data_IF_828914388766
#
_entry.id   IF_828914388766
#
_cell.length_a   1.000
_cell.length_b   1.000
_cell.length_c   1.000
_cell.angle_alpha   90.00
_cell.angle_beta   90.00
_cell.angle_gamma   90.00
#
_symmetry.space_group_name_H-M   'P 1'
#
loop_
_entity.id
_entity.type
_entity.pdbx_description
1 polymer ?
#
# COMPACT_ATOMS: atom_id res chain seq x y z
N UNK A 1 -18.57 39.30 -60.27
CA UNK A 1 -17.80 40.07 -59.57
C UNK A 1 -17.47 40.03 -58.47
N UNK A 2 -16.54 38.70 -57.65
CA UNK A 2 -16.65 39.67 -55.62
C UNK A 2 -15.70 40.37 -55.39
N UNK A 3 -16.11 41.36 -54.61
CA UNK A 3 -15.22 42.07 -54.42
C UNK A 3 -14.04 41.59 -53.31
N UNK A 4 -13.07 42.55 -53.66
CA UNK A 4 -11.54 42.04 -53.43
C UNK A 4 -11.76 42.19 -51.11
N UNK A 5 -11.54 41.21 -50.48
CA UNK A 5 -11.56 42.15 -49.38
C UNK A 5 -9.98 42.42 -49.09
N UNK A 6 -10.02 44.04 -48.30
CA UNK A 6 -8.60 44.18 -48.00
C UNK A 6 -7.90 43.20 -46.56
N UNK A 7 -6.98 43.25 -47.23
CA UNK A 7 -5.64 42.16 -46.27
C UNK A 7 -5.46 43.17 -44.68
N UNK A 8 -5.77 42.35 -43.89
CA UNK A 8 -5.74 42.82 -42.45
C UNK A 8 -4.04 43.26 -42.56
N UNK A 9 -3.55 43.93 -42.07
CA UNK A 9 -2.42 44.92 -42.38
C UNK A 9 -1.70 44.14 -41.08
N UNK A 10 -1.23 42.55 -41.42
CA UNK A 10 0.04 41.84 -41.07
C UNK A 10 1.17 42.47 -40.09
N UNK A 11 1.21 44.30 -40.88
CA UNK A 11 2.79 44.38 -40.63
C UNK A 11 2.68 45.49 -39.24
N UNK A 12 1.80 45.70 -38.68
CA UNK A 12 2.04 46.32 -37.09
C UNK A 12 2.99 45.91 -36.03
N UNK A 13 4.04 45.95 -36.33
CA UNK A 13 5.38 45.72 -35.17
C UNK A 13 4.63 46.40 -33.71
N UNK A 14 4.07 46.08 -32.99
CA UNK A 14 3.82 46.39 -31.64
C UNK A 14 4.74 46.67 -31.11
N UNK A 15 4.70 48.09 -30.10
CA UNK A 15 5.93 48.26 -29.14
C UNK A 15 6.49 47.49 -28.33
N UNK A 16 5.81 46.28 -27.73
CA UNK A 16 6.23 45.21 -26.99
C UNK A 16 6.87 44.60 -27.62
N UNK A 17 6.74 44.08 -29.41
CA UNK A 17 7.34 43.04 -30.03
C UNK A 17 8.74 43.76 -30.13
N UNK A 18 8.65 45.28 -30.43
CA UNK A 18 10.01 45.87 -30.96
C UNK A 18 10.61 45.53 -29.64
N UNK A 19 10.66 46.12 -28.28
CA UNK A 19 10.92 45.65 -27.14
C UNK A 19 11.52 44.72 -26.46
N UNK A 20 10.56 43.13 -27.27
CA UNK A 20 11.51 42.23 -27.01
C UNK A 20 12.64 41.63 -27.57
N UNK A 21 12.75 42.21 -29.33
CA UNK A 21 13.59 41.90 -30.16
C UNK A 21 15.29 42.62 -29.81
N UNK A 22 14.92 44.24 -29.17
CA UNK A 22 15.85 44.97 -28.47
C UNK A 22 16.68 44.05 -27.61
N UNK A 23 15.90 43.33 -26.67
CA UNK A 23 16.30 42.80 -25.38
C UNK A 23 17.13 41.07 -26.05
N UNK A 24 15.99 40.81 -26.96
CA UNK A 24 17.02 39.56 -27.74
C UNK A 24 18.30 39.55 -28.00
N UNK A 25 18.26 41.05 -29.16
CA UNK A 25 19.50 41.22 -29.52
C UNK A 25 20.43 41.62 -28.72
N UNK A 26 20.46 41.81 -27.47
CA UNK A 26 21.63 42.58 -26.76
C UNK A 26 22.22 41.31 -25.59
N UNK A 27 21.13 40.09 -25.69
CA UNK A 27 21.32 39.10 -25.12
C UNK A 27 22.27 38.64 -25.41
N UNK A 28 23.57 38.28 -24.52
CA UNK A 28 24.74 37.19 -24.80
C UNK A 28 24.41 35.53 -24.60
N UNK A 29 25.19 34.94 -25.57
CA UNK A 29 24.81 33.24 -25.67
C UNK A 29 24.78 32.94 -24.07
N UNK A 30 25.80 33.14 -23.33
CA UNK A 30 26.39 32.78 -22.15
C UNK A 30 24.84 33.03 -21.31
N UNK A 31 24.07 34.19 -21.39
CA UNK A 31 23.14 34.52 -20.22
C UNK A 31 21.65 33.54 -21.05
N UNK A 32 21.75 33.43 -22.39
CA UNK A 32 20.57 32.25 -23.01
C UNK A 32 20.73 30.76 -22.42
N UNK A 33 22.18 30.48 -22.50
CA UNK A 33 22.65 29.70 -22.08
C UNK A 33 22.06 29.13 -20.63
N UNK A 34 22.58 30.11 -19.78
CA UNK A 34 21.85 30.04 -17.87
C UNK A 34 20.40 30.05 -17.96
N UNK A 35 19.60 30.94 -18.96
CA UNK A 35 18.38 31.60 -18.94
C UNK A 35 17.54 29.54 -19.31
N UNK A 36 18.34 29.38 -20.04
CA UNK A 36 17.93 27.80 -20.68
C UNK A 36 17.65 26.23 -19.59
N UNK A 37 19.33 26.50 -19.09
CA UNK A 37 19.33 26.10 -17.93
C UNK A 37 18.34 26.06 -16.30
N UNK A 38 18.10 27.29 -16.36
CA UNK A 38 17.16 27.30 -15.03
C UNK A 38 15.65 27.14 -15.20
N UNK A 39 15.31 27.05 -16.79
CA UNK A 39 14.01 26.96 -16.91
C UNK A 39 14.09 24.88 -16.78
N UNK A 40 15.05 24.64 -17.63
CA UNK A 40 15.02 22.90 -17.51
C UNK A 40 15.09 22.53 -15.90
N UNK A 41 15.73 23.45 -14.77
CA UNK A 41 16.03 22.85 -13.63
C UNK A 41 14.29 23.38 -12.98
N UNK A 42 13.80 24.26 -13.18
CA UNK A 42 12.42 24.29 -12.82
C UNK A 42 11.41 23.29 -13.21
N UNK A 43 11.90 22.94 -14.72
CA UNK A 43 10.92 22.61 -14.87
C UNK A 43 10.69 20.78 -14.24
N UNK A 44 12.04 20.40 -13.57
CA UNK A 44 12.56 18.95 -13.32
C UNK A 44 12.54 19.12 -11.51
N UNK A 45 12.47 20.21 -11.28
CA UNK A 45 11.53 20.21 -10.35
C UNK A 45 10.30 20.28 -9.46
N UNK A 46 9.63 20.61 -10.96
CA UNK A 46 8.38 21.04 -10.51
C UNK A 46 7.68 19.45 -10.92
N UNK A 47 8.23 18.96 -12.12
CA UNK A 47 7.74 17.03 -12.39
C UNK A 47 8.13 16.19 -11.23
N UNK A 48 9.28 16.47 -10.81
CA UNK A 48 9.48 15.77 -9.07
C UNK A 48 8.48 16.05 -8.35
N UNK A 49 8.41 17.09 -8.04
CA UNK A 49 7.25 17.70 -6.96
C UNK A 49 5.40 17.07 -7.00
N UNK A 50 5.67 17.06 -8.41
CA UNK A 50 4.04 16.53 -8.97
C UNK A 50 4.33 15.18 -9.03
N UNK A 51 5.22 14.29 -9.26
CA UNK A 51 5.56 13.13 -8.75
C UNK A 51 5.71 12.49 -7.35
N UNK A 52 6.03 13.42 -6.53
CA UNK A 52 5.92 12.97 -5.10
C UNK A 52 4.36 12.77 -4.39
N UNK A 53 4.19 14.54 -4.95
CA UNK A 53 3.01 14.36 -4.55
C UNK A 53 1.72 13.55 -4.85
N UNK A 54 1.65 12.86 -5.78
CA UNK A 54 1.29 11.84 -6.80
C UNK A 54 1.59 10.55 -5.88
N UNK A 55 2.40 10.23 -5.83
CA UNK A 55 3.33 9.15 -4.74
C UNK A 55 2.88 8.95 -3.15
N UNK A 56 2.79 10.42 -2.58
CA UNK A 56 2.37 10.62 -1.43
C UNK A 56 0.95 10.34 -0.66
N UNK A 57 0.08 10.87 -2.49
CA UNK A 57 -1.47 10.49 -2.26
C UNK A 57 -2.35 9.55 -2.69
N UNK A 58 -1.11 8.69 -3.28
CA UNK A 58 -1.35 7.36 -3.46
C UNK A 58 -1.16 6.48 -1.92
N UNK A 59 -0.30 6.51 -1.23
CA UNK A 59 0.06 5.92 -0.30
C UNK A 59 -0.73 6.80 0.68
N UNK A 60 -1.29 7.81 1.12
CA UNK A 60 -2.35 8.00 2.36
C UNK A 60 -3.37 7.61 1.84
N UNK A 61 -3.64 7.40 0.40
CA UNK A 61 -5.26 6.34 0.19
C UNK A 61 -4.70 5.31 0.57
N UNK A 62 -3.75 4.33 0.47
CA UNK A 62 -3.71 3.21 0.96
C UNK A 62 -3.87 2.94 2.05
N UNK A 63 -3.07 4.19 2.97
CA UNK A 63 -3.29 3.83 4.21
C UNK A 63 -4.60 4.14 5.15
N UNK A 64 -5.40 4.90 4.39
CA UNK A 64 -6.98 5.19 4.62
C UNK A 64 -7.52 4.16 4.69
N UNK A 65 -7.24 3.15 3.45
CA UNK A 65 -8.08 2.24 2.99
C UNK A 65 -7.70 1.08 4.23
N UNK A 66 -6.26 0.75 4.39
CA UNK A 66 -6.31 -0.12 5.28
C UNK A 66 -6.91 0.16 6.65
N UNK A 67 -6.89 1.63 7.36
CA UNK A 67 -7.30 1.38 8.15
C UNK A 67 -9.10 1.49 8.44
N UNK A 68 -9.55 1.63 6.88
CA UNK A 68 -11.26 1.53 7.15
C UNK A 68 -11.26 -0.09 7.05
N UNK A 69 -10.64 -0.79 6.04
CA UNK A 69 -10.63 -2.50 6.14
C UNK A 69 -10.26 -2.93 7.93
N UNK A 70 -9.57 -2.32 8.49
CA UNK A 70 -9.94 -2.67 9.78
C UNK A 70 -10.80 -2.40 10.80
N UNK A 71 -11.84 -1.93 10.61
CA UNK A 71 -13.40 -1.44 11.05
C UNK A 71 -14.47 -2.18 10.66
N UNK A 72 -14.39 -2.58 9.81
CA UNK A 72 -15.61 -3.00 9.78
C UNK A 72 -14.79 -4.71 9.01
N UNK A 73 -15.60 -5.66 9.07
CA UNK A 73 -15.55 -7.19 8.76
C UNK A 73 -16.76 -7.29 8.00
N UNK A 74 -16.03 -7.79 6.41
CA UNK A 74 -16.74 -8.25 5.11
C UNK A 74 -17.28 -9.59 4.84
N UNK A 75 -18.25 -9.75 5.21
CA UNK A 75 -18.96 -11.05 5.32
C UNK A 75 -18.86 -11.92 4.34
N UNK A 76 -19.04 -10.99 2.78
CA UNK A 76 -18.22 -11.94 1.53
C UNK A 76 -16.94 -11.83 1.33
N UNK A 77 -16.11 -11.53 2.04
CA UNK A 77 -14.47 -11.86 1.76
C UNK A 77 -14.10 -13.00 2.33
N UNK A 78 -13.28 -13.44 1.49
CA UNK A 78 -12.78 -14.90 2.01
C UNK A 78 -11.61 -14.46 2.55
N UNK A 79 -11.39 -14.17 3.82
CA UNK A 79 -10.34 -14.04 4.61
C UNK A 79 -9.23 -14.60 4.80
N UNK A 80 -9.51 -16.29 4.50
CA UNK A 80 -8.55 -17.09 4.13
C UNK A 80 -8.29 -17.87 3.20
N UNK A 81 -8.39 -17.23 2.63
CA UNK A 81 -7.59 -17.08 1.14
C UNK A 81 -6.74 -16.04 0.73
N UNK A 82 -6.80 -15.20 1.50
CA UNK A 82 -6.38 -14.19 1.10
C UNK A 82 -4.79 -13.83 1.75
N UNK A 83 -4.16 -13.69 0.30
CA UNK A 83 -2.85 -13.48 0.51
C UNK A 83 -1.91 -13.45 1.52
N UNK A 84 -2.10 -12.09 2.31
CA UNK A 84 -1.52 -11.82 3.46
C UNK A 84 -2.17 -12.06 4.80
N UNK A 85 -2.77 -13.25 4.89
CA UNK A 85 -3.33 -14.37 5.81
C UNK A 85 -2.45 -15.45 5.81
N UNK A 86 -1.68 -15.61 6.73
CA UNK A 86 -0.01 -17.28 6.95
C UNK A 86 -0.51 -17.10 8.41
N UNK A 87 -1.07 -17.93 8.96
CA UNK A 87 -1.45 -18.28 10.16
C UNK A 87 -0.26 -19.28 10.42
N UNK A 88 0.47 -20.04 9.23
CA UNK A 88 1.41 -21.33 9.56
C UNK A 88 0.49 -22.45 10.34
N UNK A 89 1.49 -23.58 10.51
CA UNK A 89 1.51 -24.69 11.31
C UNK A 89 1.63 -24.77 12.84
N UNK A 90 0.99 -25.06 13.51
CA UNK A 90 1.30 -25.27 15.31
C UNK A 90 2.23 -26.38 15.64
N UNK A 91 3.82 -26.15 15.93
CA UNK A 91 4.19 -26.87 15.80
C UNK A 91 5.60 -26.26 16.51
N UNK A 92 5.56 -24.80 17.70
CA UNK A 92 6.14 -24.59 18.61
C UNK A 92 5.54 -24.98 19.90
N UNK A 93 6.49 -25.32 20.86
CA UNK A 93 6.14 -25.94 21.85
C UNK A 93 5.89 -24.51 22.69
N UNK A 94 5.03 -24.00 23.45
CA UNK A 94 5.28 -23.24 24.42
C UNK A 94 5.71 -23.57 25.96
N UNK A 95 6.97 -22.81 26.24
CA UNK A 95 7.78 -23.21 28.16
C UNK A 95 6.95 -22.85 28.99
N UNK A 96 5.44 -22.52 28.74
CA UNK A 96 4.28 -22.18 30.07
C UNK A 96 3.63 -23.58 30.02
N UNK A 97 2.95 -24.28 29.18
CA UNK A 97 2.07 -24.84 29.11
C UNK A 97 2.28 -26.17 28.45
N UNK A 98 3.29 -26.17 27.67
CA UNK A 98 3.76 -27.37 26.93
C UNK A 98 2.64 -27.63 25.60
N UNK A 99 2.29 -26.46 25.40
CA UNK A 99 1.04 -26.70 24.00
C UNK A 99 1.68 -26.40 22.83
N UNK A 100 1.47 -26.94 21.82
CA UNK A 100 1.80 -26.51 20.55
C UNK A 100 1.13 -25.03 20.61
N UNK A 101 1.82 -24.11 19.79
CA UNK A 101 1.40 -22.55 19.20
C UNK A 101 2.02 -22.38 17.73
N UNK A 102 1.25 -21.24 17.42
CA UNK A 102 1.66 -20.79 16.34
C UNK A 102 3.04 -19.93 15.97
N UNK A 103 3.93 -20.21 15.07
CA UNK A 103 5.25 -19.38 14.90
C UNK A 103 5.30 -17.95 15.82
N UNK A 104 3.64 -17.07 15.32
CA UNK A 104 3.56 -15.93 15.05
C UNK A 104 2.28 -15.63 16.63
N UNK A 105 2.09 -16.27 17.31
CA UNK A 105 1.08 -16.33 18.32
C UNK A 105 2.22 -15.59 19.68
N UNK A 106 0.93 -14.45 20.04
CA UNK A 106 1.89 -13.72 20.99
C UNK A 106 1.53 -14.41 22.44
N UNK A 107 2.73 -14.15 22.96
CA UNK A 107 3.05 -14.66 24.18
C UNK A 107 1.97 -14.68 25.49
N UNK A 108 1.32 -16.05 26.08
CA UNK A 108 0.16 -16.24 27.04
C UNK A 108 -0.98 -16.18 26.17
N UNK A 109 -1.37 -16.37 24.85
CA UNK A 109 -2.40 -17.16 24.24
C UNK A 109 -2.85 -18.35 24.46
N UNK A 110 -2.00 -18.81 25.14
CA UNK A 110 -2.12 -20.24 25.06
C UNK A 110 -3.08 -20.51 26.84
N UNK A 111 -2.02 -19.95 27.44
CA UNK A 111 -2.13 -20.51 28.98
C UNK A 111 -1.77 -19.04 29.85
N UNK A 112 -2.12 -17.70 29.26
CA UNK A 112 -1.77 -16.03 29.85
C UNK A 112 -0.61 -16.45 30.84
N UNK A 113 0.39 -17.11 29.83
CA UNK A 113 1.99 -16.75 30.52
C UNK A 113 1.89 -18.05 31.76
N UNK A 114 1.30 -18.78 31.38
CA UNK A 114 1.49 -19.96 32.86
C UNK A 114 0.29 -19.80 33.71
N UNK A 115 -0.29 -18.82 33.56
CA UNK A 115 -1.44 -18.22 34.66
C UNK A 115 -2.81 -19.61 34.82
N UNK A 116 -2.62 -20.05 33.62
CA UNK A 116 -3.86 -21.10 33.61
C UNK A 116 -2.96 -22.08 33.91
N UNK A 117 -3.54 -22.93 34.45
CA UNK A 117 -2.73 -24.50 34.67
C UNK A 117 -4.18 -25.04 34.43
N UNK A 118 -4.44 -25.95 33.77
CA UNK A 118 -4.94 -26.80 32.85
C UNK A 118 -5.44 -27.95 33.83
N UNK A 119 -5.71 -28.33 34.69
CA UNK A 119 -6.35 -29.97 35.15
C UNK A 119 -5.21 -30.97 34.06
N UNK A 120 -4.40 -31.90 34.36
CA UNK A 120 -4.70 -32.61 33.52
C UNK A 120 -5.86 -33.82 32.91
N UNK A 121 -6.33 -33.63 31.67
CA UNK A 121 -7.66 -34.27 31.49
C UNK A 121 -6.90 -36.11 31.90
N UNK A 122 -8.05 -36.54 32.91
CA UNK A 122 -7.95 -37.87 32.92
C UNK A 122 -8.10 -38.50 32.22
N UNK A 123 -7.41 -39.51 31.61
CA UNK A 123 -8.03 -40.64 30.68
C UNK A 123 -9.69 -40.98 31.35
N UNK A 124 -10.34 -40.83 30.40
CA UNK A 124 -12.17 -41.13 30.45
C UNK A 124 -12.16 -42.80 30.64
N UNK A 125 -13.23 -42.85 31.66
CA UNK A 125 -12.94 -44.22 31.37
C UNK A 125 -13.36 -44.68 30.50
N UNK A 126 -13.53 -46.50 30.25
CA UNK A 126 -14.38 -46.96 28.94
C UNK A 126 -15.43 -46.86 29.12
N UNK A 127 -16.28 -47.05 28.24
CA UNK A 127 -15.97 -47.04 26.73
C UNK A 127 -15.86 -45.67 26.19
N UNK A 128 -15.90 -44.82 26.36
CA UNK A 128 -15.15 -43.16 26.07
C UNK A 128 -14.27 -42.80 25.64
N UNK A 129 -12.76 -44.10 25.98
CA UNK A 129 -11.35 -43.58 25.51
C UNK A 129 -11.40 -44.37 24.41
N UNK A 130 -12.01 -45.74 24.32
CA UNK A 130 -12.01 -46.57 22.81
C UNK A 130 -12.88 -45.63 21.61
N UNK A 131 -13.62 -44.52 21.96
CA UNK A 131 -14.26 -43.80 21.24
C UNK A 131 -13.43 -42.54 21.36
N UNK A 132 -12.21 -42.24 21.75
CA UNK A 132 -11.35 -41.08 21.40
C UNK A 132 -10.38 -41.46 20.59
N UNK A 133 -10.06 -42.77 20.31
CA UNK A 133 -8.61 -43.19 19.86
C UNK A 133 -9.18 -43.93 18.35
N UNK A 134 -10.51 -44.06 18.45
CA UNK A 134 -10.93 -44.42 16.67
C UNK A 134 -10.52 -46.15 16.69
N UNK A 135 -10.15 -46.89 17.58
CA UNK A 135 -9.60 -48.20 17.81
C UNK A 135 -11.27 -49.23 17.59
N UNK A 136 -12.53 -48.70 17.93
CA UNK A 136 -13.62 -49.52 17.69
C UNK A 136 -13.79 -50.04 16.03
N UNK A 137 -13.51 -51.10 15.60
CA UNK A 137 -13.76 -51.22 14.40
C UNK A 137 -15.55 -51.83 14.02
N UNK A 138 -16.41 -51.66 15.36
CA UNK A 138 -17.96 -51.26 15.41
C UNK A 138 -18.16 -49.84 14.80
N UNK A 139 -17.37 -48.63 14.54
CA UNK A 139 -17.60 -47.54 14.33
C UNK A 139 -17.61 -47.71 12.37
N UNK A 140 -16.68 -48.19 11.86
CA UNK A 140 -16.54 -48.44 10.44
C UNK A 140 -17.67 -49.38 9.86
N UNK A 141 -18.62 -49.04 10.22
CA UNK A 141 -19.93 -49.57 9.62
C UNK A 141 -20.75 -48.71 9.01
#
# INVERSE_FOLDING_TARGET
MPARRKAANLGFRTKKSASMQNIKAHRRDEQIQQDNADVLVSMARFRESQSQEARDERNRRRKLEQRQARRYYEPHVEYYAHSKVDIGTMGKESPHCHALKFKNEAAGLCCASGKVQLPQIKTPPEPLHGLLISTNPDSIM
#
